data_IF_415955904491
#
_entry.id   IF_415955904491
#
_cell.length_a   1.000
_cell.length_b   1.000
_cell.length_c   1.000
_cell.angle_alpha   90.00
_cell.angle_beta   90.00
_cell.angle_gamma   90.00
#
_symmetry.space_group_name_H-M   'P 1'
#
loop_
_entity.id
_entity.type
_entity.pdbx_description
1 polymer ?
#
# COMPACT_ATOMS: atom_id res chain seq x y z
N UNK A 1 14.52 17.77 -3.21
CA UNK A 1 13.85 16.25 -3.44
C UNK A 1 12.44 16.72 -2.39
N UNK A 2 11.56 15.80 -3.07
CA UNK A 2 10.03 15.77 -2.02
C UNK A 2 10.41 14.65 -1.20
N UNK A 3 9.86 15.22 0.30
CA UNK A 3 9.75 14.07 1.33
C UNK A 3 8.82 13.50 1.73
N UNK A 4 9.27 12.35 1.29
CA UNK A 4 7.53 11.25 1.46
C UNK A 4 7.58 11.11 3.13
N UNK A 5 6.38 10.79 3.34
CA UNK A 5 6.10 10.54 4.43
C UNK A 5 4.81 9.20 4.33
N UNK A 6 5.08 7.69 5.04
CA UNK A 6 4.79 7.24 4.82
C UNK A 6 3.97 6.79 6.04
N UNK A 7 2.62 6.58 5.78
CA UNK A 7 1.48 6.79 7.33
C UNK A 7 0.43 5.45 7.17
N UNK A 8 0.28 5.36 8.50
CA UNK A 8 -1.15 4.55 8.46
C UNK A 8 -2.52 4.39 7.70
N UNK A 9 -2.93 3.35 7.49
CA UNK A 9 -4.02 3.25 6.65
C UNK A 9 -5.43 4.64 7.26
N UNK A 10 -6.18 5.19 5.86
CA UNK A 10 -7.24 6.37 6.78
C UNK A 10 -6.33 8.14 6.24
N UNK A 11 -7.20 8.55 5.54
CA UNK A 11 -7.02 9.92 5.05
C UNK A 11 -6.12 10.72 6.23
N UNK A 12 -6.93 11.13 7.95
CA UNK A 12 -6.87 11.32 8.91
C UNK A 12 -4.93 11.60 9.17
N UNK A 13 -4.44 10.36 8.93
CA UNK A 13 -2.86 10.33 8.97
C UNK A 13 -1.99 11.35 8.30
N UNK A 14 -2.90 11.54 6.70
CA UNK A 14 -2.02 12.26 6.34
C UNK A 14 -2.55 13.89 6.26
N UNK A 15 -3.80 14.08 7.49
CA UNK A 15 -4.24 14.97 7.59
C UNK A 15 -3.09 15.46 8.88
N UNK A 16 -3.24 14.70 10.12
CA UNK A 16 -2.17 15.16 10.35
C UNK A 16 -0.51 15.15 10.42
N UNK A 17 -0.19 15.11 9.16
CA UNK A 17 1.28 15.20 8.79
C UNK A 17 0.90 16.53 8.16
N UNK A 18 0.22 17.09 7.77
CA UNK A 18 -0.16 18.11 6.67
C UNK A 18 -0.16 19.40 8.50
N UNK A 19 -0.75 19.01 8.84
CA UNK A 19 -1.26 19.33 10.38
C UNK A 19 0.16 19.93 10.99
N UNK A 20 0.90 19.05 11.13
CA UNK A 20 2.13 19.13 11.92
C UNK A 20 3.46 19.95 10.92
N UNK A 21 3.19 20.05 9.99
CA UNK A 21 4.24 20.84 9.06
C UNK A 21 3.42 22.09 8.13
N UNK A 22 2.68 22.76 9.03
CA UNK A 22 1.83 23.72 8.62
C UNK A 22 2.72 24.69 8.74
N UNK A 23 3.18 25.88 7.94
CA UNK A 23 4.02 26.56 7.97
C UNK A 23 5.65 26.51 7.94
N UNK A 24 5.92 25.33 8.09
CA UNK A 24 7.07 24.60 7.92
C UNK A 24 7.21 23.87 6.25
N UNK A 25 6.47 23.56 5.60
CA UNK A 25 6.81 22.76 4.37
C UNK A 25 5.67 22.62 3.90
N UNK A 26 5.17 23.02 2.52
CA UNK A 26 4.19 23.23 1.23
C UNK A 26 3.50 21.07 1.18
N UNK A 27 2.60 20.89 1.38
CA UNK A 27 2.00 19.67 1.37
C UNK A 27 1.95 19.64 -0.52
N UNK A 28 2.28 18.80 -1.33
CA UNK A 28 2.39 18.49 -2.66
C UNK A 28 0.97 17.80 -2.79
N UNK A 29 0.82 16.43 -2.40
CA UNK A 29 0.15 15.31 -2.70
C UNK A 29 -0.11 14.41 -1.63
N UNK A 30 -0.90 13.84 -1.33
CA UNK A 30 -1.05 12.60 -0.62
C UNK A 30 -2.42 11.57 -1.11
N UNK A 31 -1.88 10.33 -1.10
CA UNK A 31 -3.05 9.01 -1.67
C UNK A 31 -3.42 8.28 -0.79
N UNK A 32 -4.41 7.29 -1.02
CA UNK A 32 -4.39 5.73 -0.89
C UNK A 32 -4.34 4.88 -1.79
N UNK A 33 -3.89 3.78 -1.71
CA UNK A 33 -4.44 2.65 -2.83
C UNK A 33 -5.98 2.85 -3.51
N UNK A 34 -7.21 2.89 -2.46
CA UNK A 34 -7.98 2.66 -2.31
C UNK A 34 -8.59 3.81 -3.07
N UNK A 35 -8.59 4.50 -4.02
CA UNK A 35 -8.94 6.20 -4.45
C UNK A 35 -8.72 6.63 -3.91
N UNK A 36 -7.99 7.54 -2.35
CA UNK A 36 -8.39 8.16 -2.03
C UNK A 36 -6.88 9.14 -2.46
N UNK A 37 -7.21 10.15 -3.09
CA UNK A 37 -6.17 11.28 -3.26
C UNK A 37 -6.74 12.63 -2.94
N UNK A 38 -5.69 13.53 -3.01
CA UNK A 38 -5.86 14.97 -2.38
C UNK A 38 -4.34 15.56 -2.82
N UNK A 39 -4.51 16.78 -3.23
CA UNK A 39 -3.59 17.52 -4.15
C UNK A 39 -4.04 18.88 -3.39
N UNK A 40 -2.46 20.16 -3.33
CA UNK A 40 -2.61 20.67 -2.55
C UNK A 40 -3.34 21.23 -1.15
N UNK A 41 -3.26 22.00 -0.59
CA UNK A 41 -3.16 22.50 1.00
C UNK A 41 -4.68 22.98 1.38
N UNK A 42 -5.54 23.39 0.19
CA UNK A 42 -6.78 23.31 0.92
C UNK A 42 -8.31 23.30 1.74
N UNK A 43 -7.99 21.50 1.44
CA UNK A 43 -8.69 20.65 2.08
C UNK A 43 -7.71 19.60 2.28
N UNK A 44 -7.96 19.02 3.61
CA UNK A 44 -7.57 17.83 4.34
C UNK A 44 -8.16 16.56 4.38
N UNK A 45 -8.80 16.30 3.35
CA UNK A 45 -9.41 14.65 3.19
C UNK A 45 -9.36 14.50 1.64
N UNK A 46 -10.01 13.50 1.18
CA UNK A 46 -10.60 13.05 -0.09
C UNK A 46 -10.70 14.01 -1.07
N UNK A 47 -10.17 14.18 -1.99
CA UNK A 47 -10.64 15.51 -2.71
C UNK A 47 -11.60 14.97 -4.28
N UNK A 48 -12.66 14.28 -4.66
CA UNK A 48 -12.46 13.80 -5.71
C UNK A 48 -12.68 15.29 -6.89
N UNK A 49 -13.38 16.16 -6.86
CA UNK A 49 -13.59 17.01 -7.73
C UNK A 49 -12.10 17.62 -8.04
N UNK A 50 -11.12 18.02 -6.78
CA UNK A 50 -9.90 18.24 -7.35
C UNK A 50 -8.66 16.89 -8.38
N UNK A 51 -9.30 15.60 -7.68
CA UNK A 51 -8.23 14.84 -8.12
C UNK A 51 -9.06 14.46 -9.72
N UNK A 52 -10.09 14.79 -10.44
CA UNK A 52 -10.20 15.20 -11.52
C UNK A 52 -10.14 16.21 -12.23
N UNK A 53 -10.37 17.29 -11.98
CA UNK A 53 -8.95 18.47 -12.50
C UNK A 53 -7.64 18.23 -12.34
N UNK A 54 -7.42 17.48 -11.59
CA UNK A 54 -5.88 17.67 -11.48
C UNK A 54 -5.32 16.40 -12.85
N UNK A 55 -6.47 15.24 -13.19
CA UNK A 55 -6.29 14.24 -13.74
C UNK A 55 -6.28 14.55 -15.19
N UNK A 56 -7.16 15.79 -15.29
CA UNK A 56 -7.65 16.45 -16.69
C UNK A 56 -6.29 17.55 -17.30
N UNK A 57 -5.60 18.15 -16.19
CA UNK A 57 -4.72 18.70 -16.38
C UNK A 57 -3.11 17.91 -17.42
N UNK A 58 -3.01 16.92 -16.30
CA UNK A 58 -2.17 15.93 -16.44
C UNK A 58 -2.83 14.90 -18.05
N UNK A 59 -3.59 14.94 -18.37
CA UNK A 59 -3.85 14.63 -19.63
C UNK A 59 -3.15 15.75 -20.79
N UNK A 60 -3.99 17.01 -19.88
CA UNK A 60 -3.20 17.85 -20.87
C UNK A 60 -1.85 18.26 -21.55
N UNK A 61 -1.51 18.08 -20.22
CA UNK A 61 -0.06 18.03 -20.41
C UNK A 61 0.97 16.85 -21.05
N UNK A 62 0.09 15.97 -20.72
CA UNK A 62 0.81 14.74 -21.47
C UNK A 62 0.55 15.08 -23.59
N UNK A 63 -0.97 15.21 -23.87
CA UNK A 63 -1.08 15.57 -25.09
C UNK A 63 -0.27 16.56 -25.69
N UNK A 64 0.10 17.93 -24.83
CA UNK A 64 1.34 19.01 -25.29
C UNK A 64 2.67 18.03 -25.80
N UNK A 65 2.61 16.73 -25.10
CA UNK A 65 3.94 16.16 -25.42
C UNK A 65 3.59 15.16 -26.71
N UNK A 66 2.76 14.96 -27.17
CA UNK A 66 2.33 13.76 -28.18
C UNK A 66 1.44 12.40 -27.43
N UNK A 67 1.79 13.03 -26.26
CA UNK A 67 1.63 11.18 -25.74
C UNK A 67 -0.42 11.39 -24.95
N UNK A 68 -0.35 9.71 -24.46
CA UNK A 68 -1.59 9.53 -23.91
C UNK A 68 -1.18 9.74 -22.12
N UNK A 69 -2.27 9.78 -21.11
CA UNK A 69 -1.73 9.06 -20.06
C UNK A 69 -1.23 7.61 -19.67
N UNK A 70 -1.95 6.98 -21.06
CA UNK A 70 -0.97 5.26 -20.54
C UNK A 70 0.35 5.41 -20.83
N UNK A 71 0.37 6.32 -21.78
CA UNK A 71 2.10 5.80 -22.65
C UNK A 71 2.59 6.69 -21.25
N UNK A 72 2.24 7.90 -21.24
CA UNK A 72 2.77 8.67 -19.47
C UNK A 72 3.23 7.70 -18.37
N UNK A 73 2.08 7.06 -18.11
CA UNK A 73 2.56 6.03 -17.21
C UNK A 73 3.52 4.61 -17.73
N UNK A 74 3.53 4.49 -18.77
CA UNK A 74 4.78 3.34 -19.50
C UNK A 74 5.92 3.98 -19.63
N UNK A 75 6.18 5.13 -19.41
CA UNK A 75 7.34 6.09 -18.80
C UNK A 75 7.78 5.75 -17.67
N UNK A 76 6.94 6.14 -16.85
CA UNK A 76 7.25 5.90 -15.50
C UNK A 76 7.15 5.06 -15.13
N UNK A 77 7.14 3.67 -15.62
CA UNK A 77 8.07 2.46 -15.67
C UNK A 77 9.16 1.63 -16.21
N UNK A 78 8.98 2.18 -16.81
CA UNK A 78 10.29 2.73 -17.86
C UNK A 78 11.45 3.05 -16.76
N UNK A 79 11.52 3.93 -15.92
CA UNK A 79 12.01 5.05 -15.32
C UNK A 79 12.47 4.48 -14.25
N UNK A 80 10.93 4.13 -13.26
CA UNK A 80 11.15 3.59 -11.78
C UNK A 80 11.46 2.35 -11.70
N UNK A 81 10.69 1.39 -12.72
CA UNK A 81 10.44 -0.04 -12.36
C UNK A 81 8.89 -0.44 -12.85
N UNK A 82 8.87 -1.71 -13.24
CA UNK A 82 7.41 -2.30 -13.39
C UNK A 82 6.83 -2.72 -11.79
N UNK A 83 5.67 -1.71 -10.83
CA UNK A 83 5.28 -2.06 -9.97
C UNK A 83 4.06 -2.30 -10.02
N UNK A 84 3.48 -3.57 -9.53
CA UNK A 84 2.38 -4.29 -9.57
C UNK A 84 2.30 -4.65 -8.29
N UNK A 85 0.59 -4.06 -7.89
CA UNK A 85 0.03 -4.61 -6.42
C UNK A 85 -1.08 -5.62 -6.60
N UNK A 86 -1.73 -6.10 -5.56
CA UNK A 86 -2.81 -6.97 -5.60
C UNK A 86 -3.36 -7.15 -4.32
N UNK A 87 -4.74 -7.44 -3.89
CA UNK A 87 -5.42 -8.11 -2.61
C UNK A 87 -5.99 -8.83 -2.69
N UNK A 88 -5.65 -9.92 -1.97
CA UNK A 88 -6.39 -11.23 -1.04
C UNK A 88 -7.26 -10.37 -0.07
N UNK A 89 -8.63 -10.53 -0.12
CA UNK A 89 -9.52 -10.43 0.74
C UNK A 89 -10.13 -11.67 1.18
N UNK A 90 -9.90 -11.97 2.23
CA UNK A 90 -10.44 -13.34 2.90
C UNK A 90 -11.53 -13.15 4.20
N UNK A 91 -12.99 -13.30 4.13
CA UNK A 91 -14.11 -12.99 5.12
C UNK A 91 -14.40 -14.08 5.38
N UNK A 92 -14.09 -14.42 6.98
CA UNK A 92 -14.40 -15.68 8.28
C UNK A 92 -16.10 -14.89 8.69
N UNK A 93 -16.81 -15.95 8.50
CA UNK A 93 -18.46 -15.46 9.24
C UNK A 93 -18.72 -15.71 10.61
N UNK A 94 -18.86 -14.64 11.07
CA UNK A 94 -19.57 -14.50 12.45
C UNK A 94 -18.42 -14.42 13.44
N UNK A 95 -19.20 -14.76 14.97
CA UNK A 95 -18.05 -14.46 15.95
C UNK A 95 -17.28 -15.27 15.79
N UNK A 96 -16.85 -16.25 15.69
CA UNK A 96 -15.99 -17.66 15.51
C UNK A 96 -15.20 -16.74 14.64
N UNK A 97 -15.29 -16.40 13.47
CA UNK A 97 -14.46 -15.74 11.92
C UNK A 97 -13.69 -14.75 12.95
N UNK A 98 -14.47 -13.71 13.56
CA UNK A 98 -13.34 -12.44 13.82
C UNK A 98 -12.17 -13.74 15.23
N UNK A 99 -12.68 -14.33 15.71
CA UNK A 99 -11.77 -15.14 16.71
C UNK A 99 -10.67 -15.67 16.03
N UNK A 100 -11.16 -16.56 14.83
CA UNK A 100 -9.99 -16.87 14.15
C UNK A 100 -9.13 -15.92 13.26
N UNK A 101 -9.37 -14.88 12.59
CA UNK A 101 -9.15 -13.72 12.04
C UNK A 101 -7.97 -13.05 13.54
N UNK A 102 -8.73 -13.31 14.61
CA UNK A 102 -7.33 -12.49 15.54
C UNK A 102 -6.28 -13.50 15.44
N UNK A 103 -6.57 -15.14 16.05
CA UNK A 103 -5.82 -16.10 16.22
C UNK A 103 -4.64 -16.00 14.96
N UNK A 104 -4.78 -16.03 13.60
CA UNK A 104 -4.09 -15.47 12.65
C UNK A 104 -2.99 -14.79 12.61
N UNK A 105 -3.49 -13.19 13.35
CA UNK A 105 -2.45 -12.50 13.37
C UNK A 105 -1.76 -12.63 14.95
N UNK A 106 -1.97 -13.40 15.78
CA UNK A 106 -1.13 -13.74 16.42
C UNK A 106 0.33 -14.45 15.98
N UNK A 107 -1.01 -15.79 15.28
CA UNK A 107 0.50 -16.58 14.89
C UNK A 107 1.36 -16.38 13.99
N UNK A 108 0.95 -15.44 13.21
CA UNK A 108 2.14 -14.54 12.12
C UNK A 108 3.00 -13.83 13.15
N UNK A 109 2.46 -13.18 14.36
CA UNK A 109 3.67 -12.95 15.07
C UNK A 109 4.52 -13.24 15.74
N UNK A 110 4.01 -14.91 15.87
CA UNK A 110 4.85 -15.63 16.90
C UNK A 110 5.70 -16.52 15.82
N UNK A 111 5.17 -16.92 14.70
CA UNK A 111 5.64 -17.43 13.43
C UNK A 111 5.88 -17.02 12.28
N UNK A 112 6.40 -16.02 12.02
CA UNK A 112 5.81 -15.11 10.69
C UNK A 112 7.01 -16.18 9.14
N UNK A 113 6.02 -15.70 8.28
CA UNK A 113 6.38 -16.50 7.21
C UNK A 113 8.21 -16.40 7.44
N UNK A 114 9.04 -17.69 6.65
CA UNK A 114 10.71 -17.68 6.60
C UNK A 114 10.64 -17.23 5.20
N UNK A 115 9.81 -17.47 4.12
CA UNK A 115 9.58 -17.38 2.87
C UNK A 115 8.44 -17.47 2.20
N UNK A 116 8.48 -16.07 1.22
CA UNK A 116 7.31 -15.27 0.44
C UNK A 116 7.86 -15.51 -1.09
N UNK A 117 7.05 -16.96 -2.16
CA UNK A 117 7.18 -16.92 -3.85
C UNK A 117 8.70 -17.48 -3.66
N UNK A 118 9.11 -18.14 -2.83
CA UNK A 118 10.60 -18.75 -2.96
C UNK A 118 11.56 -18.18 -2.53
N UNK A 119 11.22 -16.64 -2.21
CA UNK A 119 12.55 -15.86 -1.60
C UNK A 119 12.48 -15.60 0.02
N UNK A 120 13.57 -15.40 0.55
CA UNK A 120 13.37 -15.11 2.07
C UNK A 120 12.95 -14.02 2.85
N UNK A 121 12.13 -14.18 3.65
CA UNK A 121 11.86 -13.16 4.34
C UNK A 121 13.05 -12.39 4.87
N UNK A 122 13.40 -11.26 4.77
CA UNK A 122 14.29 -10.68 5.45
C UNK A 122 14.05 -9.65 6.65
N UNK A 123 13.26 -8.98 6.35
CA UNK A 123 12.33 -7.63 7.27
C UNK A 123 10.90 -8.25 7.57
N UNK A 124 10.51 -8.01 8.84
CA UNK A 124 9.26 -8.00 9.65
C UNK A 124 9.18 -6.55 10.53
N UNK A 125 7.86 -6.35 9.59
CA UNK A 125 7.39 -4.81 10.66
C UNK A 125 6.35 -5.01 11.36
N UNK A 126 6.11 -4.93 12.52
CA UNK A 126 4.59 -4.70 13.23
C UNK A 126 4.36 -3.44 13.81
N UNK A 127 3.42 -2.98 13.62
CA UNK A 127 2.87 -1.53 13.96
C UNK A 127 2.17 -1.87 15.17
N UNK A 128 1.94 -2.95 15.88
CA UNK A 128 1.80 -2.90 17.19
C UNK A 128 2.73 -1.94 18.32
N UNK A 129 3.79 -1.75 17.40
CA UNK A 129 5.03 -1.23 18.08
C UNK A 129 5.74 0.02 18.05
N UNK A 130 5.13 1.33 18.64
CA UNK A 130 5.47 2.20 17.43
C UNK A 130 6.95 2.69 18.22
N UNK A 131 7.64 2.39 18.83
CA UNK A 131 8.78 2.50 19.18
C UNK A 131 9.48 1.98 18.08
N UNK A 132 9.38 0.98 17.36
CA UNK A 132 9.94 0.27 16.37
C UNK A 132 9.57 1.09 14.78
N UNK A 133 8.22 1.96 14.67
CA UNK A 133 7.83 2.37 13.68
C UNK A 133 7.67 3.59 13.59
N UNK A 134 7.71 4.50 14.75
CA UNK A 134 7.19 5.72 14.49
C UNK A 134 6.06 6.27 14.18
N UNK A 135 5.21 5.36 13.96
CA UNK A 135 3.51 5.57 13.96
C UNK A 135 3.14 4.82 14.95
N UNK A 136 1.82 5.63 15.31
CA UNK A 136 0.50 5.16 15.97
C UNK A 136 0.68 3.81 16.09
N UNK A 137 0.26 2.93 17.33
CA UNK A 137 -0.52 1.10 17.30
C UNK A 137 -1.15 1.12 16.57
N UNK A 138 -0.97 0.07 15.61
CA UNK A 138 -1.62 -0.54 14.43
C UNK A 138 -1.68 -2.14 14.54
N UNK A 139 -2.93 -2.65 14.27
CA UNK A 139 -3.01 -4.31 14.18
C UNK A 139 -2.21 -4.47 12.58
N UNK A 140 -1.64 -4.54 12.13
CA UNK A 140 -0.45 -4.57 10.87
C UNK A 140 0.48 -4.97 10.90
N UNK A 141 0.91 -6.04 10.49
CA UNK A 141 2.32 -6.64 9.86
C UNK A 141 2.76 -6.41 8.51
N UNK A 142 3.87 -6.52 8.45
CA UNK A 142 4.71 -6.23 6.78
C UNK A 142 5.60 -6.95 6.89
N UNK A 143 5.87 -8.20 5.48
CA UNK A 143 6.89 -8.52 5.22
C UNK A 143 7.73 -8.65 3.99
N UNK A 144 8.98 -8.62 4.08
CA UNK A 144 9.43 -7.94 2.93
C UNK A 144 10.69 -9.12 2.77
N UNK A 145 10.27 -9.68 1.25
CA UNK A 145 11.72 -10.58 0.72
C UNK A 145 12.94 -10.50 0.43
N UNK A 146 13.96 -10.95 0.11
CA UNK A 146 14.93 -10.47 -0.70
C UNK A 146 15.20 -10.18 -1.66
N UNK A 147 13.68 -10.59 -2.48
CA UNK A 147 13.75 -10.15 -3.74
C UNK A 147 12.75 -9.10 -3.96
N UNK A 148 13.02 -8.41 -2.91
CA UNK A 148 11.97 -6.96 -3.06
C UNK A 148 10.77 -6.67 -2.69
N UNK A 149 9.69 -7.80 -3.03
CA UNK A 149 8.24 -7.99 -2.79
C UNK A 149 8.12 -7.82 -1.57
N UNK A 150 6.64 -7.25 -1.46
CA UNK A 150 6.50 -6.69 -0.10
C UNK A 150 5.20 -7.24 0.41
N UNK A 151 4.40 -8.06 1.67
CA UNK A 151 3.16 -8.05 1.93
C UNK A 151 3.09 -7.52 2.94
N UNK A 152 1.77 -7.19 3.28
CA UNK A 152 0.74 -6.14 4.21
C UNK A 152 -0.76 -7.04 4.77
N UNK A 153 -0.13 -7.74 5.85
CA UNK A 153 -1.51 -8.19 6.32
C UNK A 153 -2.28 -7.22 7.33
N UNK A 154 -3.36 -7.04 7.36
CA UNK A 154 -4.49 -5.89 7.78
C UNK A 154 -5.93 -6.67 8.28
N UNK A 155 -6.04 -7.17 9.48
CA UNK A 155 -7.69 -7.27 9.70
C UNK A 155 -8.36 -6.01 9.38
N UNK A 156 -9.99 -5.97 9.14
CA UNK A 156 -10.74 -5.30 9.16
C UNK A 156 -10.92 -4.73 10.96
N UNK A 157 -11.14 -3.72 11.39
CA UNK A 157 -11.64 -3.25 12.76
C UNK A 157 -13.57 -3.29 12.82
N UNK A 158 -13.91 -3.49 11.56
CA UNK A 158 -15.35 -3.70 11.73
C UNK A 158 -15.91 -4.55 11.45
N UNK A 159 -15.25 -5.32 10.42
CA UNK A 159 -16.05 -6.84 9.47
C UNK A 159 -14.88 -7.74 9.59
N UNK A 160 -15.89 -9.01 9.89
CA UNK A 160 -14.81 -10.59 9.97
C UNK A 160 -13.78 -11.02 8.25
N UNK A 161 -12.83 -9.58 8.41
CA UNK A 161 -11.99 -9.85 6.99
C UNK A 161 -10.41 -9.21 7.37
N UNK A 162 -9.95 -10.37 7.08
CA UNK A 162 -8.23 -9.74 6.36
C UNK A 162 -7.79 -9.76 5.08
N UNK A 163 -6.95 -8.77 5.19
CA UNK A 163 -6.84 -8.49 3.80
C UNK A 163 -4.71 -8.72 3.83
N UNK A 164 -4.60 -9.20 2.82
CA UNK A 164 -3.49 -9.11 2.33
C UNK A 164 -2.82 -8.09 1.30
N UNK A 165 -2.03 -6.95 1.32
CA UNK A 165 -2.02 -6.36 0.10
C UNK A 165 -0.45 -7.07 -0.36
N UNK A 166 -0.20 -7.10 -1.90
CA UNK A 166 1.09 -7.32 -2.23
C UNK A 166 1.46 -6.61 -2.96
N UNK A 167 2.71 -6.09 -3.27
CA UNK A 167 3.42 -5.32 -3.92
C UNK A 167 4.47 -5.41 -4.42
N UNK A 168 4.72 -6.32 -5.55
CA UNK A 168 6.11 -6.30 -6.63
C UNK A 168 6.79 -5.38 -7.20
N UNK A 169 8.35 -5.60 -7.57
CA UNK A 169 8.71 -5.17 -8.73
C UNK A 169 9.20 -5.81 -10.00
N UNK A 170 8.97 -5.46 -10.86
CA UNK A 170 9.43 -6.64 -11.75
C UNK A 170 9.96 -5.58 -12.71
N UNK A 171 11.09 -6.80 -13.85
CA UNK A 171 11.93 -6.16 -15.18
C UNK A 171 11.39 -5.64 -16.04
N UNK A 172 9.75 -6.10 -16.12
CA UNK A 172 8.87 -5.64 -17.24
C UNK A 172 7.51 -6.29 -16.56
N UNK A 173 6.70 -5.37 -17.30
CA UNK A 173 5.05 -6.05 -16.82
C UNK A 173 4.93 -7.27 -16.91
N UNK A 174 5.17 -8.28 -17.59
CA UNK A 174 5.30 -9.57 -17.75
C UNK A 174 5.39 -10.36 -16.15
N UNK A 175 6.73 -9.64 -16.17
CA UNK A 175 7.23 -10.60 -15.06
C UNK A 175 7.25 -9.91 -13.68
N UNK A 176 6.55 -8.80 -13.46
CA UNK A 176 5.61 -8.16 -12.17
C UNK A 176 4.42 -8.85 -12.07
N UNK A 177 3.65 -9.18 -13.36
CA UNK A 177 2.68 -10.29 -13.38
C UNK A 177 3.11 -11.21 -12.44
N UNK A 178 3.97 -12.59 -13.18
CA UNK A 178 4.30 -13.51 -13.05
C UNK A 178 4.84 -13.19 -11.49
N UNK A 179 5.45 -12.17 -10.95
CA UNK A 179 5.70 -11.87 -9.48
C UNK A 179 4.44 -12.20 -8.54
N UNK A 180 3.08 -11.33 -8.79
CA UNK A 180 2.15 -11.19 -8.12
C UNK A 180 1.41 -12.75 -7.96
N UNK A 181 1.27 -13.07 -9.59
CA UNK A 181 0.41 -14.82 -9.53
C UNK A 181 1.72 -16.00 -8.18
N UNK A 182 3.03 -15.78 -8.40
CA UNK A 182 3.34 -16.62 -7.70
C UNK A 182 3.22 -16.38 -6.02
N UNK A 183 3.60 -14.94 -5.80
CA UNK A 183 2.89 -14.29 -4.50
C UNK A 183 1.76 -15.06 -3.76
N UNK A 184 0.55 -14.75 -5.17
CA UNK A 184 -0.60 -14.82 -4.54
C UNK A 184 -0.62 -16.40 -4.18
N UNK A 185 -0.13 -17.41 -4.56
CA UNK A 185 0.12 -18.87 -4.55
C UNK A 185 0.40 -18.86 -3.41
N UNK A 186 1.70 -18.54 -3.10
CA UNK A 186 2.43 -19.05 -2.07
C UNK A 186 1.83 -18.36 -0.40
N UNK A 187 0.84 -17.06 -0.97
CA UNK A 187 0.42 -16.87 0.07
C UNK A 187 -0.98 -17.83 0.48
N UNK A 188 -1.73 -18.47 -0.41
CA UNK A 188 -2.92 -19.31 -0.44
C UNK A 188 -2.45 -20.85 1.15
N UNK A 189 -1.25 -20.71 1.15
CA UNK A 189 -1.04 -21.69 2.38
C UNK A 189 -0.90 -21.11 3.40
N UNK A 190 -1.14 -19.95 3.69
CA UNK A 190 -1.43 -19.16 4.92
C UNK A 190 -2.58 -18.59 5.32
N UNK A 191 -3.93 -18.69 4.41
CA UNK A 191 -5.25 -18.58 4.66
C UNK A 191 -6.15 -19.53 5.11
#
# INVERSE_FOLDING_TARGET
GVKVHNVLAGFKWIADVIKKNEGEATFVCGGEESYGFNVGEFVRDKDAPVSCAFVAECAAWAAEQGKTLYQLLQDIYAEFGYYKESLISVTKKGKAGLEEIAQMMVDYRQNPPTELAGSPVIKVIDYTKPEETGLPSSNVLQFYNEAGDVVTVRPSGTEPKIKFYMGVKGTSLEDAQDKVEKLTESLKAYL
#
